data_IF_900101142242
#
_entry.id   IF_900101142242
#
_cell.length_a   1.000
_cell.length_b   1.000
_cell.length_c   1.000
_cell.angle_alpha   90.00
_cell.angle_beta   90.00
_cell.angle_gamma   90.00
#
_symmetry.space_group_name_H-M   'P 1'
#
loop_
_entity.id
_entity.type
_entity.pdbx_description
1 polymer ?
#
# COMPACT_ATOMS: atom_id res chain seq x y z
N UNK A 1 46.62 -4.29 20.63
CA UNK A 1 46.38 -5.15 19.10
C UNK A 1 45.17 -5.74 19.78
N UNK A 2 43.89 -4.97 19.16
CA UNK A 2 42.66 -5.79 19.35
C UNK A 2 42.56 -6.62 18.04
N UNK A 3 41.88 -8.04 18.05
CA UNK A 3 42.08 -9.00 16.30
C UNK A 3 40.62 -8.27 15.92
N UNK A 4 41.10 -8.46 14.52
CA UNK A 4 40.20 -8.03 13.52
C UNK A 4 38.35 -8.21 13.34
N UNK A 5 38.23 -9.15 14.32
CA UNK A 5 36.51 -9.58 13.90
C UNK A 5 35.61 -8.89 14.99
N UNK A 6 36.44 -8.03 15.78
CA UNK A 6 35.51 -7.11 16.81
C UNK A 6 35.17 -5.51 16.35
N UNK A 7 34.47 -5.61 14.84
CA UNK A 7 33.73 -4.42 14.09
C UNK A 7 33.13 -5.27 13.47
N UNK A 8 32.09 -5.97 13.65
CA UNK A 8 30.99 -5.82 13.00
C UNK A 8 29.91 -5.14 13.88
N UNK A 9 29.26 -3.82 13.20
CA UNK A 9 27.84 -3.68 13.48
C UNK A 9 26.87 -4.37 14.17
N UNK A 10 26.40 -4.40 14.94
CA UNK A 10 25.03 -5.19 15.63
C UNK A 10 24.30 -4.10 14.51
N UNK A 11 23.81 -4.85 13.48
CA UNK A 11 22.78 -4.04 12.60
C UNK A 11 21.45 -4.61 12.94
N UNK A 12 21.02 -3.83 14.07
CA UNK A 12 19.91 -3.52 14.33
C UNK A 12 18.92 -3.41 13.31
N UNK A 13 18.77 -4.39 12.60
CA UNK A 13 17.89 -4.22 10.97
C UNK A 13 16.32 -3.67 11.52
N UNK A 14 15.89 -2.40 10.58
CA UNK A 14 14.73 -1.98 11.10
C UNK A 14 13.64 -3.19 10.99
N UNK A 15 12.21 -2.93 10.93
CA UNK A 15 11.27 -3.19 11.06
C UNK A 15 10.77 -3.56 9.26
N UNK A 16 11.36 -3.17 8.39
CA UNK A 16 11.45 -3.12 7.22
C UNK A 16 12.22 -3.89 6.51
N UNK A 17 13.58 -4.23 6.97
CA UNK A 17 14.61 -5.11 6.86
C UNK A 17 13.78 -6.68 7.02
N UNK A 18 13.62 -6.58 8.14
CA UNK A 18 12.81 -7.51 8.52
C UNK A 18 11.50 -8.38 8.01
N UNK A 19 10.46 -7.67 7.38
CA UNK A 19 9.64 -7.34 6.22
C UNK A 19 10.27 -8.04 5.04
N UNK A 20 11.60 -7.78 4.63
CA UNK A 20 12.53 -7.95 3.14
C UNK A 20 12.48 -9.18 3.19
N UNK A 21 13.15 -9.48 4.32
CA UNK A 21 14.29 -10.90 4.49
C UNK A 21 12.92 -11.62 4.56
N UNK A 22 11.72 -11.73 5.40
CA UNK A 22 10.81 -12.39 5.30
C UNK A 22 10.37 -12.81 4.37
N UNK A 23 9.55 -11.66 3.27
CA UNK A 23 9.20 -11.90 1.86
C UNK A 23 10.25 -12.93 1.14
N UNK A 24 11.61 -12.75 1.04
CA UNK A 24 12.21 -13.31 0.37
C UNK A 24 12.14 -15.33 0.86
N UNK A 25 12.77 -15.25 2.01
CA UNK A 25 12.96 -16.16 2.31
C UNK A 25 11.30 -17.23 1.85
N UNK A 26 10.39 -16.64 1.89
CA UNK A 26 9.01 -17.26 2.15
C UNK A 26 9.18 -17.43 0.02
N UNK A 27 9.32 -16.46 -0.57
CA UNK A 27 8.70 -15.98 -1.67
C UNK A 27 9.84 -17.25 -2.51
N UNK A 28 11.52 -17.60 -2.20
CA UNK A 28 12.44 -18.40 -2.23
C UNK A 28 12.02 -20.30 -2.49
N UNK A 29 10.98 -20.03 -1.36
CA UNK A 29 10.32 -21.37 -0.72
C UNK A 29 9.78 -21.85 -1.89
N UNK A 30 8.37 -21.43 -2.13
CA UNK A 30 7.51 -20.98 -2.74
C UNK A 30 8.14 -21.46 -4.19
N UNK A 31 8.58 -20.35 -5.01
CA UNK A 31 9.88 -20.68 -6.58
C UNK A 31 10.39 -21.95 -6.61
N UNK A 32 10.86 -23.13 -5.38
CA UNK A 32 11.34 -23.67 -5.26
C UNK A 32 10.56 -25.02 -5.35
N UNK A 33 9.14 -24.82 -5.18
CA UNK A 33 8.58 -25.85 -5.09
C UNK A 33 8.26 -26.83 -6.66
N UNK A 34 7.85 -28.07 -6.43
CA UNK A 34 7.69 -28.70 -7.61
C UNK A 34 6.50 -27.84 -8.25
N UNK A 35 5.21 -27.64 -8.03
CA UNK A 35 4.12 -27.24 -8.62
C UNK A 35 4.22 -25.76 -9.11
N UNK A 36 5.54 -24.68 -8.74
CA UNK A 36 6.16 -23.79 -9.44
C UNK A 36 6.74 -23.87 -9.94
N UNK A 37 7.86 -24.56 -10.35
CA UNK A 37 8.34 -25.36 -11.40
C UNK A 37 8.49 -25.81 -12.66
N UNK A 38 6.80 -26.46 -12.31
CA UNK A 38 5.84 -27.21 -13.26
C UNK A 38 4.81 -26.50 -14.00
N UNK A 39 4.86 -25.08 -13.94
CA UNK A 39 3.62 -24.12 -13.93
C UNK A 39 4.20 -23.49 -15.26
N UNK A 40 2.75 -23.74 -16.18
CA UNK A 40 3.16 -22.99 -17.37
C UNK A 40 3.58 -21.64 -17.31
N UNK A 41 2.87 -21.09 -16.72
CA UNK A 41 2.56 -19.73 -16.30
C UNK A 41 2.45 -19.58 -14.72
N UNK A 42 3.97 -19.61 -14.03
CA UNK A 42 3.73 -19.17 -12.70
C UNK A 42 3.34 -18.25 -12.26
N UNK A 43 2.70 -17.61 -11.00
CA UNK A 43 2.10 -16.31 -10.51
C UNK A 43 3.23 -15.55 -10.51
N UNK A 44 3.34 -14.45 -10.53
CA UNK A 44 4.29 -13.52 -9.78
C UNK A 44 3.41 -13.44 -8.31
N UNK A 45 4.39 -12.74 -7.44
CA UNK A 45 4.11 -11.89 -6.23
C UNK A 45 3.71 -10.41 -5.93
N UNK A 46 2.49 -10.28 -4.99
CA UNK A 46 2.82 -9.00 -4.71
C UNK A 46 3.43 -8.39 -3.20
N UNK A 47 4.23 -7.80 -3.78
CA UNK A 47 4.92 -7.19 -2.36
C UNK A 47 4.67 -6.18 -1.68
N UNK A 48 4.85 -5.61 -0.49
CA UNK A 48 4.69 -4.19 0.39
C UNK A 48 3.51 -3.82 0.37
N UNK A 49 2.94 -4.55 1.15
CA UNK A 49 1.20 -4.47 1.27
C UNK A 49 1.05 -3.79 2.59
N UNK A 50 1.33 -2.13 2.28
CA UNK A 50 1.28 -1.58 3.22
C UNK A 50 -0.20 -0.69 3.62
N UNK A 51 -0.53 -1.04 4.56
CA UNK A 51 -1.70 -0.40 5.26
C UNK A 51 -1.61 1.01 6.11
N UNK A 52 -0.14 1.79 5.51
CA UNK A 52 0.14 3.21 6.45
C UNK A 52 0.26 4.04 5.50
N UNK A 53 -0.53 5.29 5.86
CA UNK A 53 -0.21 6.78 5.26
C UNK A 53 1.29 7.19 4.97
N UNK A 54 1.67 7.28 4.33
CA UNK A 54 2.94 8.14 4.29
C UNK A 54 3.11 9.56 4.96
N UNK A 55 3.48 9.59 5.73
CA UNK A 55 3.71 10.71 6.73
C UNK A 55 2.39 11.15 8.06
N UNK A 56 1.65 10.08 8.40
CA UNK A 56 1.27 10.04 9.63
C UNK A 56 1.41 9.50 10.69
N UNK A 57 1.69 9.95 11.30
CA UNK A 57 1.74 8.81 13.09
C UNK A 57 1.06 7.40 12.94
N UNK A 58 1.41 6.52 13.20
CA UNK A 58 0.70 5.19 13.33
C UNK A 58 0.24 5.24 14.94
N UNK A 59 -0.61 4.62 15.04
CA UNK A 59 -0.96 4.21 16.44
C UNK A 59 -0.32 3.56 17.53
N UNK A 60 1.46 3.34 17.10
CA UNK A 60 2.38 2.85 18.06
C UNK A 60 2.91 3.73 17.86
N UNK A 61 3.77 4.73 18.49
CA UNK A 61 4.52 5.64 18.91
C UNK A 61 6.28 5.72 18.18
N UNK A 62 6.08 4.86 16.92
CA UNK A 62 7.69 4.91 16.16
C UNK A 62 7.56 5.84 14.82
N UNK A 63 8.38 5.65 14.25
CA UNK A 63 8.80 6.69 12.44
C UNK A 63 8.57 5.02 12.18
N UNK A 64 7.42 5.73 11.07
CA UNK A 64 7.12 4.74 10.12
C UNK A 64 8.06 4.50 9.05
N UNK A 65 8.59 3.41 8.63
CA UNK A 65 9.82 3.45 7.03
C UNK A 65 8.61 2.49 6.38
N UNK A 66 7.57 1.91 6.53
CA UNK A 66 7.16 1.19 5.45
C UNK A 66 6.57 1.79 4.72
N UNK A 67 7.25 2.64 3.77
CA UNK A 67 6.82 3.28 2.07
C UNK A 67 7.71 2.59 0.99
N UNK A 68 7.45 2.79 0.02
CA UNK A 68 7.48 2.09 -1.32
C UNK A 68 9.25 3.01 -1.87
N UNK A 69 9.34 4.18 -0.93
CA UNK A 69 10.50 4.62 -1.39
C UNK A 69 11.59 4.12 -0.82
N UNK A 70 11.75 3.46 0.78
CA UNK A 70 12.05 3.10 1.36
C UNK A 70 12.86 1.68 1.19
N UNK A 71 11.48 1.13 0.94
CA UNK A 71 11.26 -0.52 -0.19
C UNK A 71 12.51 -0.98 -0.77
N UNK A 72 12.11 0.45 -1.90
CA UNK A 72 13.16 0.14 -2.94
C UNK A 72 14.45 0.55 -2.62
N UNK A 73 14.67 1.78 -1.82
CA UNK A 73 16.10 1.94 -1.70
C UNK A 73 16.61 1.13 -0.53
N UNK A 74 15.89 0.39 0.40
CA UNK A 74 16.06 -1.38 1.05
C UNK A 74 16.90 -2.11 -0.07
N UNK A 75 16.11 -2.76 -1.50
CA UNK A 75 16.45 -3.16 -2.80
C UNK A 75 15.91 -4.38 -2.54
N UNK A 76 14.49 -3.95 -2.50
CA UNK A 76 13.38 -5.05 -2.41
C UNK A 76 12.84 -5.11 -4.54
N UNK A 77 13.32 -5.08 -4.99
CA UNK A 77 13.53 -4.96 -6.66
C UNK A 77 13.56 -6.18 -7.34
N UNK A 78 13.45 -7.39 -7.14
CA UNK A 78 12.79 -8.36 -7.67
C UNK A 78 11.98 -8.74 -8.61
N UNK A 79 11.70 -8.18 -10.13
CA UNK A 79 11.00 -7.90 -11.02
C UNK A 79 10.76 -8.91 -11.85
N UNK A 80 11.45 -10.29 -10.98
CA UNK A 80 11.63 -11.60 -11.97
C UNK A 80 10.18 -12.38 -11.22
N UNK A 81 10.03 -11.68 -9.44
CA UNK A 81 9.33 -12.22 -8.54
C UNK A 81 7.58 -11.61 -8.23
N UNK A 82 7.97 -9.80 -8.54
CA UNK A 82 7.47 -9.24 -7.89
C UNK A 82 6.27 -8.89 -9.30
N UNK A 83 5.10 -9.04 -9.40
CA UNK A 83 3.99 -8.36 -10.06
C UNK A 83 3.68 -6.96 -9.96
N UNK A 84 3.62 -6.79 -8.54
CA UNK A 84 3.06 -5.11 -8.38
C UNK A 84 3.28 -4.86 -6.87
N UNK A 85 3.72 -3.60 -6.14
CA UNK A 85 3.56 -3.08 -5.17
C UNK A 85 2.42 -2.82 -4.98
N UNK A 86 1.81 -2.63 -3.06
CA UNK A 86 0.43 -2.14 -3.25
C UNK A 86 -0.23 -0.99 -2.07
N UNK A 87 -0.17 -0.25 -2.23
CA UNK A 87 -0.65 0.41 -0.48
C UNK A 87 -2.37 0.50 -0.41
N UNK A 88 -2.48 0.77 0.95
CA UNK A 88 -4.21 0.98 1.43
C UNK A 88 -4.20 2.38 1.67
N UNK A 89 -5.41 2.75 1.19
CA UNK A 89 -6.04 4.59 0.79
C UNK A 89 -7.26 4.70 1.48
N UNK A 90 -7.39 5.20 2.52
CA UNK A 90 -9.45 5.70 2.73
C UNK A 90 -9.14 7.06 3.37
N UNK A 91 -10.17 7.45 1.75
CA UNK A 91 -9.88 9.49 2.51
C UNK A 91 -10.81 9.71 3.95
N UNK A 92 -11.67 8.79 4.34
CA UNK A 92 -12.63 8.85 5.30
C UNK A 92 -12.18 7.07 6.31
N UNK A 93 -12.95 7.45 7.69
CA UNK A 93 -12.73 6.35 8.26
C UNK A 93 -14.17 6.52 9.06
N UNK A 94 -14.79 4.96 9.66
CA UNK A 94 -15.68 4.55 10.56
C UNK A 94 -15.27 4.08 11.54
N UNK A 95 -13.75 3.97 11.70
CA UNK A 95 -13.23 3.06 13.29
C UNK A 95 -13.52 3.47 14.32
N UNK A 96 -13.27 4.67 14.43
CA UNK A 96 -14.26 5.32 16.23
C UNK A 96 -15.18 6.14 15.71
N UNK A 97 -15.66 6.27 17.21
CA UNK A 97 -16.57 7.37 16.84
C UNK A 97 -16.04 8.77 16.49
N UNK A 98 -14.96 9.49 16.94
CA UNK A 98 -14.73 10.53 16.36
C UNK A 98 -14.67 10.75 14.66
N UNK A 99 -13.88 9.86 13.87
CA UNK A 99 -13.73 9.60 12.70
C UNK A 99 -15.11 9.31 12.18
N UNK A 100 -16.04 8.70 12.55
CA UNK A 100 -17.48 8.65 12.26
C UNK A 100 -18.26 9.46 12.10
N UNK A 101 -18.23 10.39 12.90
CA UNK A 101 -18.83 11.51 13.06
C UNK A 101 -18.44 12.51 11.82
N UNK A 102 -16.81 12.62 11.74
CA UNK A 102 -16.40 13.39 10.89
C UNK A 102 -16.87 13.10 9.12
N UNK A 103 -16.70 11.99 8.53
CA UNK A 103 -17.39 11.34 8.14
C UNK A 103 -18.51 12.42 6.69
N UNK A 104 -18.57 12.84 6.17
CA UNK A 104 -19.04 13.87 5.16
C UNK A 104 -19.32 13.60 3.79
N UNK A 105 -19.81 13.84 3.11
CA UNK A 105 -20.71 14.02 2.12
C UNK A 105 -20.20 14.59 1.36
N UNK A 106 -20.08 16.53 1.92
CA UNK A 106 -19.17 17.58 1.54
C UNK A 106 -17.37 16.84 0.77
N UNK A 107 -17.21 16.40 1.94
CA UNK A 107 -15.18 15.57 1.47
C UNK A 107 -15.11 15.05 0.28
N UNK A 108 -16.44 14.14 -0.09
CA UNK A 108 -16.08 12.75 -1.03
C UNK A 108 -16.31 13.74 -2.53
N UNK A 109 -17.05 14.39 -3.11
CA UNK A 109 -17.04 15.33 -4.82
C UNK A 109 -15.80 16.36 -4.15
N UNK A 110 -15.23 16.55 -3.21
CA UNK A 110 -13.99 18.02 -3.11
C UNK A 110 -13.08 17.76 -3.98
N UNK A 111 -12.62 18.13 -5.21
CA UNK A 111 -11.81 17.31 -6.08
C UNK A 111 -10.45 18.06 -5.41
N UNK A 112 -10.09 19.41 -4.79
CA UNK A 112 -9.26 19.28 -4.12
C UNK A 112 -8.80 18.57 -2.62
N UNK A 113 -9.49 18.08 -1.78
CA UNK A 113 -9.35 16.92 -0.97
C UNK A 113 -8.92 15.54 -1.99
N UNK A 114 -9.31 14.97 -2.71
CA UNK A 114 -9.46 14.06 -3.78
C UNK A 114 -8.34 13.89 -4.02
N UNK A 115 -7.46 15.06 -4.56
CA UNK A 115 -6.18 15.47 -5.38
C UNK A 115 -5.24 15.38 -3.81
N UNK A 116 -5.45 16.12 -2.90
CA UNK A 116 -4.37 16.31 -1.93
C UNK A 116 -4.08 14.68 -1.77
N UNK A 117 -5.23 13.55 -1.46
CA UNK A 117 -5.69 12.72 -0.91
C UNK A 117 -4.25 11.35 -1.99
N UNK A 118 -4.56 12.01 -3.06
CA UNK A 118 -4.16 11.19 -4.48
C UNK A 118 -2.25 11.12 -4.63
N UNK A 119 -2.43 12.57 -4.43
CA UNK A 119 -0.94 13.19 -5.46
C UNK A 119 -0.17 13.01 -3.77
N UNK A 120 0.13 12.69 -2.46
CA UNK A 120 0.88 11.99 -2.23
C UNK A 120 1.85 11.07 -2.26
N UNK A 121 1.27 10.25 -3.47
CA UNK A 121 1.71 9.04 -4.00
C UNK A 121 2.72 8.87 -4.96
N UNK A 122 2.72 10.30 -5.60
CA UNK A 122 3.38 10.35 -6.60
C UNK A 122 4.74 10.29 -6.61
N UNK A 123 5.37 10.45 -5.02
CA UNK A 123 6.87 10.43 -5.12
C UNK A 123 7.27 9.11 -4.58
N UNK A 124 5.64 8.14 -4.36
CA UNK A 124 5.65 6.56 -4.51
C UNK A 124 6.31 5.92 -5.75
N UNK A 125 4.79 6.18 -6.86
CA UNK A 125 4.56 5.55 -7.41
C UNK A 125 5.83 6.22 -8.53
N UNK A 126 6.86 7.21 -8.33
CA UNK A 126 8.34 7.08 -8.69
C UNK A 126 9.13 6.37 -8.46
N UNK A 127 9.14 5.88 -7.22
CA UNK A 127 9.85 4.86 -7.03
C UNK A 127 9.77 3.52 -7.00
N UNK A 128 8.54 3.26 -7.35
CA UNK A 128 8.41 1.58 -8.10
C UNK A 128 8.40 2.08 -9.42
N UNK A 129 8.00 3.20 -9.81
CA UNK A 129 8.37 3.01 -11.76
C UNK A 129 10.18 2.52 -11.24
N UNK A 130 10.93 3.56 -10.75
CA UNK A 130 12.37 3.29 -10.97
C UNK A 130 12.83 1.78 -10.52
N UNK A 131 12.27 1.15 -9.48
CA UNK A 131 12.79 -0.22 -9.53
C UNK A 131 12.03 -1.42 -10.64
N UNK A 132 10.89 -0.61 -11.72
CA UNK A 132 10.57 -1.59 -12.81
C UNK A 132 9.34 -2.36 -12.19
N UNK A 133 8.66 -1.97 -10.61
CA UNK A 133 7.58 -2.69 -10.51
C UNK A 133 6.69 -1.63 -10.20
N UNK A 134 5.18 -1.76 -11.06
CA UNK A 134 4.18 -0.69 -10.77
C UNK A 134 3.71 -0.95 -9.25
N UNK A 135 3.37 -0.12 -8.74
CA UNK A 135 2.36 0.60 -7.23
C UNK A 135 1.36 0.67 -7.55
N UNK A 136 0.34 -0.14 -6.81
CA UNK A 136 -0.95 -0.11 -7.30
C UNK A 136 -1.97 0.36 -6.04
N UNK A 137 -3.27 0.60 -5.63
CA UNK A 137 -3.93 0.98 -4.08
C UNK A 137 -4.57 -0.77 -4.21
N UNK A 138 -3.97 -1.33 -3.40
CA UNK A 138 -4.46 -2.71 -3.85
C UNK A 138 -5.39 -2.69 -2.63
N UNK A 139 -5.69 -1.76 -1.81
CA UNK A 139 -6.70 -1.99 -1.12
C UNK A 139 -7.23 -0.23 -0.82
N UNK A 140 -8.90 0.27 -0.80
CA UNK A 140 -9.59 1.57 -0.61
C UNK A 140 -10.72 1.61 -0.77
N UNK A 141 -11.48 2.16 -0.27
CA UNK A 141 -12.86 2.69 -1.00
C UNK A 141 -12.93 4.21 -0.02
N UNK A 142 -14.61 4.72 -0.22
CA UNK A 142 -14.23 5.65 0.37
C UNK A 142 -14.50 6.29 1.44
N UNK A 143 -14.11 5.17 2.56
CA UNK A 143 -13.86 4.78 3.87
C UNK A 143 -13.66 3.33 4.49
N UNK A 144 -12.70 3.34 5.39
CA UNK A 144 -12.74 2.03 5.86
C UNK A 144 -13.88 2.02 7.27
N UNK A 145 -13.20 0.93 7.86
CA UNK A 145 -14.63 0.19 8.58
C UNK A 145 -15.65 0.14 8.62
N UNK A 146 -16.20 -0.38 7.16
CA UNK A 146 -17.28 -0.42 6.21
C UNK A 146 -18.24 0.85 5.61
N UNK A 147 -17.63 1.90 6.23
CA UNK A 147 -18.61 3.69 5.89
C UNK A 147 -19.36 3.45 6.69
N UNK A 148 -19.87 3.88 5.76
CA UNK A 148 -21.67 4.65 6.56
C UNK A 148 -22.46 4.91 5.53
N UNK A 149 -23.47 4.29 5.90
CA UNK A 149 -24.94 4.79 5.28
C UNK A 149 -25.51 5.93 5.07
N UNK A 150 -26.35 6.24 3.66
CA UNK A 150 -26.32 7.68 3.50
C UNK A 150 -25.10 8.70 3.04
N UNK A 151 -24.09 7.99 2.96
CA UNK A 151 -22.84 8.17 2.50
C UNK A 151 -21.84 7.58 1.47
N UNK A 152 -21.64 6.19 2.22
CA UNK A 152 -20.76 5.22 0.91
C UNK A 152 -21.52 4.41 -0.36
N UNK A 153 -22.72 4.79 0.40
CA UNK A 153 -23.74 3.81 -0.20
C UNK A 153 -24.83 4.73 -1.77
N UNK A 154 -24.08 5.76 -1.75
CA UNK A 154 -24.86 6.72 -2.31
C UNK A 154 -24.38 7.35 -3.63
N UNK A 155 -25.16 8.21 -4.59
CA UNK A 155 -24.93 8.26 -6.49
C UNK A 155 -23.77 9.41 -6.26
N UNK A 156 -23.48 10.15 -4.66
CA UNK A 156 -22.22 11.48 -4.65
C UNK A 156 -21.04 10.07 -4.69
N UNK A 157 -21.11 8.71 -3.52
CA UNK A 157 -19.90 8.42 -3.48
C UNK A 157 -19.76 7.26 -4.85
N UNK A 158 -20.46 7.11 -5.66
CA UNK A 158 -20.38 6.92 -6.99
C UNK A 158 -19.45 7.17 -7.71
N UNK A 159 -19.72 9.10 -7.89
CA UNK A 159 -19.32 10.09 -8.42
C UNK A 159 -17.79 10.19 -8.08
N UNK A 160 -17.85 10.24 -6.97
CA UNK A 160 -15.93 10.36 -6.06
C UNK A 160 -15.06 9.03 -6.47
N UNK A 161 -15.89 7.49 -7.11
CA UNK A 161 -14.96 6.75 -7.36
C UNK A 161 -14.68 6.53 -8.67
N UNK A 162 -15.67 7.44 -9.88
CA UNK A 162 -14.99 7.73 -10.81
C UNK A 162 -13.96 8.72 -11.40
N UNK A 163 -14.05 9.72 -10.66
CA UNK A 163 -13.01 10.84 -10.07
C UNK A 163 -11.68 10.05 -9.01
N UNK A 164 -11.94 9.52 -8.60
CA UNK A 164 -10.90 8.72 -7.58
C UNK A 164 -9.96 7.67 -8.46
N UNK A 165 -10.65 6.78 -9.27
CA UNK A 165 -9.78 5.91 -10.35
C UNK A 165 -9.04 6.37 -11.53
N UNK A 166 -9.70 7.99 -12.11
CA UNK A 166 -9.19 8.75 -12.99
C UNK A 166 -8.07 9.58 -12.85
N UNK A 167 -8.00 9.99 -11.00
CA UNK A 167 -6.79 10.90 -10.63
C UNK A 167 -5.86 9.93 -9.95
N UNK A 168 -6.14 8.60 -9.54
CA UNK A 168 -5.19 7.75 -9.80
C UNK A 168 -4.19 7.17 -10.45
N UNK A 169 -4.95 6.88 -11.89
CA UNK A 169 -4.43 6.63 -12.92
C UNK A 169 -3.54 7.85 -13.48
N UNK A 170 -4.23 8.85 -13.42
CA UNK A 170 -3.27 10.21 -13.86
C UNK A 170 -1.82 10.65 -13.00
N UNK A 171 -1.86 10.17 -11.97
CA UNK A 171 -0.36 9.94 -11.42
C UNK A 171 0.70 8.47 -11.82
N UNK A 172 0.04 7.97 -12.34
CA UNK A 172 0.89 6.49 -12.84
C UNK A 172 0.39 4.78 -12.35
N UNK A 173 -0.76 5.10 -11.41
CA UNK A 173 -1.21 3.82 -10.97
C UNK A 173 -2.25 3.27 -11.49
N UNK A 174 -1.57 2.35 -11.87
CA UNK A 174 -2.32 1.03 -13.03
C UNK A 174 -3.32 0.55 -12.74
N UNK A 175 -3.61 0.39 -11.04
CA UNK A 175 -5.02 -0.68 -11.01
C UNK A 175 -5.30 0.25 -9.26
N UNK A 176 -6.69 -0.19 -9.01
CA UNK A 176 -7.24 0.61 -7.89
C UNK A 176 -8.11 -0.71 -7.50
N UNK A 177 -7.92 -1.16 -6.39
CA UNK A 177 -8.72 -2.26 -5.95
C UNK A 177 -9.88 -1.72 -4.39
N UNK A 178 -10.97 -1.58 -4.77
CA UNK A 178 -11.66 -1.23 -3.95
C UNK A 178 -12.32 -2.49 -2.75
N UNK A 179 -12.18 -2.13 -1.68
CA UNK A 179 -12.58 -3.58 -0.80
C UNK A 179 -13.94 -2.92 -0.01
N UNK A 180 -15.11 -3.91 -0.22
CA UNK A 180 -16.48 -4.26 0.18
C UNK A 180 -15.96 -3.89 2.05
N UNK A 181 -17.15 -3.46 2.47
CA UNK A 181 -17.53 -3.66 4.14
C UNK A 181 -18.09 -5.04 4.12
N UNK A 182 -18.17 -5.52 5.24
CA UNK A 182 -18.91 -7.22 5.31
C UNK A 182 -20.10 -7.10 5.10
N UNK A 183 -21.07 -5.69 4.86
CA UNK A 183 -22.47 -5.60 4.46
C UNK A 183 -22.42 -4.86 3.21
N UNK A 184 -21.39 -4.97 2.49
CA UNK A 184 -21.48 -4.62 1.12
C UNK A 184 -23.05 -5.39 0.33
N UNK A 185 -24.02 -4.92 -0.12
CA UNK A 185 -24.76 -5.48 -1.24
C UNK A 185 -24.54 -4.91 -2.77
#
# INVERSE_FOLDING_TARGET
MLLPWMRHPIVQHSKLDGAILQWRNISDQIIQSSWYKTAQHPPKFQAAVFADHPGVPVQQDEMDDFDIINLTRAGLTEHDKIDTYAVHLYPQSTCDTARWYRLSMNLLPNHSVLWHNVSQYVPQVAAADKAGIPLVFGETNSASCSGRSGISDTFGAALWSVDYVLLAASIGMPKVYFHPGANAE
#
